data_IF_991994203301
#
_entry.id   IF_991994203301
#
_cell.length_a   1.000
_cell.length_b   1.000
_cell.length_c   1.000
_cell.angle_alpha   90.00
_cell.angle_beta   90.00
_cell.angle_gamma   90.00
#
_symmetry.space_group_name_H-M   'P 1'
#
loop_
_entity.id
_entity.type
_entity.pdbx_description
1 polymer ?
#
# COMPACT_ATOMS: atom_id res chain seq x y z
N UNK A 1 -14.66 14.17 24.83
CA UNK A 1 -13.02 14.56 24.82
C UNK A 1 -13.04 13.47 23.31
N UNK A 2 -12.59 14.66 22.48
CA UNK A 2 -12.25 14.19 21.02
C UNK A 2 -10.68 13.39 21.31
N UNK A 3 -10.49 12.51 21.10
CA UNK A 3 -9.34 11.40 21.47
C UNK A 3 -8.50 11.96 19.99
N UNK A 4 -7.54 12.40 20.57
CA UNK A 4 -6.51 13.01 20.38
C UNK A 4 -5.78 12.12 19.72
N UNK A 5 -5.76 10.42 19.10
CA UNK A 5 -4.67 9.78 18.67
C UNK A 5 -5.55 9.99 17.06
N UNK A 6 -4.05 9.55 16.86
CA UNK A 6 -4.09 10.05 15.11
C UNK A 6 -2.95 8.63 14.82
N UNK A 7 -3.54 7.61 13.88
CA UNK A 7 -2.67 7.04 13.13
C UNK A 7 -1.89 7.74 11.55
N UNK A 8 -0.79 8.10 11.11
CA UNK A 8 -0.37 8.41 9.91
C UNK A 8 0.29 6.73 9.03
N UNK A 9 0.31 7.03 7.83
CA UNK A 9 0.86 5.93 6.99
C UNK A 9 1.47 6.52 6.01
N UNK A 10 2.92 6.42 5.80
CA UNK A 10 3.79 6.80 4.90
C UNK A 10 3.96 5.43 3.66
N UNK A 11 4.06 5.94 2.87
CA UNK A 11 4.99 5.81 1.41
C UNK A 11 6.28 5.86 1.33
N UNK A 12 7.08 4.82 1.91
CA UNK A 12 8.46 5.51 2.21
C UNK A 12 9.42 5.19 1.32
N UNK A 13 8.58 4.01 -0.12
CA UNK A 13 9.44 3.96 -0.94
C UNK A 13 9.02 2.74 -1.78
N UNK A 14 9.88 2.52 -2.49
CA UNK A 14 9.48 1.37 -3.85
C UNK A 14 10.88 0.39 -3.97
N UNK A 15 10.97 -0.75 -3.99
CA UNK A 15 12.14 -1.53 -4.58
C UNK A 15 11.97 -2.75 -5.46
N UNK A 16 12.36 -2.39 -6.70
CA UNK A 16 12.24 -3.25 -7.75
C UNK A 16 13.37 -4.66 -7.04
N UNK A 17 12.50 -5.71 -7.14
CA UNK A 17 12.88 -7.25 -6.48
C UNK A 17 13.70 -7.67 -7.76
N UNK A 18 12.56 -7.85 -8.92
CA UNK A 18 12.91 -8.79 -9.92
C UNK A 18 12.33 -7.37 -10.97
N UNK A 19 13.22 -7.25 -12.18
CA UNK A 19 13.56 -6.17 -13.55
C UNK A 19 12.27 -6.93 -14.20
N UNK A 20 11.14 -6.47 -14.97
CA UNK A 20 10.65 -7.07 -16.26
C UNK A 20 11.48 -6.58 -17.65
N UNK A 21 12.07 -5.45 -17.82
CA UNK A 21 12.83 -4.45 -18.68
C UNK A 21 13.74 -3.86 -18.12
N UNK A 22 14.71 -3.43 -19.16
CA UNK A 22 15.80 -2.72 -19.03
C UNK A 22 16.11 -1.44 -18.49
N UNK A 23 14.74 0.10 -18.82
CA UNK A 23 14.78 0.69 -17.97
C UNK A 23 13.14 1.15 -17.30
N UNK A 24 12.66 -0.17 -16.83
CA UNK A 24 11.25 0.17 -16.19
C UNK A 24 10.63 0.98 -15.71
N UNK A 25 9.78 2.17 -16.58
CA UNK A 25 8.92 3.25 -16.75
C UNK A 25 7.92 3.27 -15.94
N UNK A 26 7.84 3.00 -14.33
CA UNK A 26 6.58 2.75 -13.53
C UNK A 26 5.80 4.11 -13.21
N UNK A 27 4.82 3.77 -13.05
CA UNK A 27 3.70 4.40 -12.85
C UNK A 27 2.78 3.50 -11.69
N UNK A 28 2.41 4.15 -10.43
CA UNK A 28 1.38 3.21 -9.26
C UNK A 28 0.55 4.17 -8.95
N UNK A 29 -0.25 3.44 -7.70
CA UNK A 29 -1.36 3.88 -6.79
C UNK A 29 -1.50 3.50 -5.49
N UNK A 30 -1.39 4.04 -4.28
CA UNK A 30 -1.76 3.69 -3.08
C UNK A 30 -3.17 3.81 -2.95
N UNK A 31 -3.68 3.07 -2.73
CA UNK A 31 -5.87 3.22 -2.43
C UNK A 31 -5.09 2.79 -0.99
N UNK A 32 -6.06 3.73 0.08
CA UNK A 32 -6.08 3.72 0.92
C UNK A 32 -7.74 3.35 1.62
N UNK A 33 -8.26 2.45 1.99
CA UNK A 33 -9.63 2.27 2.46
C UNK A 33 -10.22 2.59 3.70
N UNK A 34 -11.10 2.65 4.31
CA UNK A 34 -11.46 3.29 5.53
C UNK A 34 -12.45 2.27 5.72
N UNK A 35 -12.88 0.75 6.27
CA UNK A 35 -14.03 0.22 5.95
C UNK A 35 -15.11 1.08 6.79
N UNK A 36 -14.39 1.15 8.28
CA UNK A 36 -15.66 1.75 9.19
C UNK A 36 -16.17 3.15 8.50
N UNK A 37 -15.83 3.61 8.32
CA UNK A 37 -16.15 5.33 7.60
C UNK A 37 -16.90 5.08 6.08
N UNK A 38 -16.50 3.62 4.80
CA UNK A 38 -16.88 4.22 4.12
C UNK A 38 -15.98 5.14 3.11
N UNK A 39 -15.19 5.04 3.84
CA UNK A 39 -14.10 6.34 2.66
C UNK A 39 -12.78 5.38 2.24
N UNK A 40 -12.80 6.71 1.07
CA UNK A 40 -11.02 5.79 0.52
C UNK A 40 -10.37 7.19 0.05
N UNK A 41 -9.02 7.52 0.03
CA UNK A 41 -7.88 7.84 -0.77
C UNK A 41 -7.15 7.37 -1.55
N UNK A 42 -6.98 7.88 -2.72
CA UNK A 42 -5.96 7.38 -3.36
C UNK A 42 -4.75 8.46 -4.36
N UNK A 43 -3.50 7.47 -3.58
CA UNK A 43 -1.98 8.10 -3.48
C UNK A 43 -1.60 7.75 -4.95
N UNK A 44 -1.50 8.73 -6.21
CA UNK A 44 -0.70 8.65 -7.25
C UNK A 44 0.87 8.58 -7.44
N UNK A 45 1.47 7.84 -7.53
CA UNK A 45 3.15 8.04 -7.85
C UNK A 45 3.72 7.93 -9.07
N UNK A 46 4.74 8.94 -9.49
CA UNK A 46 5.10 9.74 -9.03
C UNK A 46 3.86 11.19 -9.18
N UNK A 47 4.66 12.08 -8.47
CA UNK A 47 3.30 13.31 -8.57
C UNK A 47 3.34 13.54 -9.66
N UNK A 48 1.87 13.82 -10.74
CA UNK A 48 1.84 14.56 -12.32
C UNK A 48 1.51 13.23 -13.53
N UNK A 49 2.28 13.94 -14.19
CA UNK A 49 1.97 13.28 -15.60
C UNK A 49 2.98 11.95 -15.61
N UNK A 50 4.25 12.35 -15.28
CA UNK A 50 5.66 11.57 -15.25
C UNK A 50 5.68 10.42 -14.92
N UNK A 51 6.55 9.69 -15.52
CA UNK A 51 6.78 8.13 -14.96
C UNK A 51 7.72 8.31 -13.85
N UNK A 52 8.13 7.00 -12.89
CA UNK A 52 9.20 6.86 -11.86
C UNK A 52 10.43 6.06 -13.38
N UNK A 53 11.66 6.68 -13.35
CA UNK A 53 12.28 5.59 -14.29
C UNK A 53 13.25 5.15 -13.16
N UNK A 54 13.06 3.53 -12.90
CA UNK A 54 13.86 2.65 -11.46
C UNK A 54 15.35 3.25 -11.56
N UNK A 55 16.06 4.46 -12.27
CA UNK A 55 17.32 4.70 -12.32
C UNK A 55 17.73 3.35 -13.22
N UNK A 56 19.45 3.84 -13.26
CA UNK A 56 20.15 3.08 -14.23
C UNK A 56 20.14 1.63 -14.06
N UNK A 57 20.35 0.51 -15.37
CA UNK A 57 20.44 -0.68 -14.85
C UNK A 57 21.43 -0.89 -13.87
N UNK A 58 21.01 -1.75 -12.28
CA UNK A 58 21.60 -2.02 -10.72
C UNK A 58 20.93 -0.76 -10.18
N UNK A 59 20.19 -0.31 -9.98
CA UNK A 59 19.49 0.87 -9.21
C UNK A 59 18.10 -0.03 -8.85
N UNK A 60 17.82 -0.20 -7.83
CA UNK A 60 16.53 -1.16 -7.14
C UNK A 60 15.69 -0.66 -5.87
N UNK A 61 15.91 0.60 -5.57
CA UNK A 61 15.27 1.12 -4.82
C UNK A 61 15.20 2.79 -5.12
N UNK A 62 13.98 3.37 -4.51
CA UNK A 62 14.03 4.96 -4.27
C UNK A 62 13.02 5.08 -3.26
N UNK A 63 13.04 6.34 -2.91
CA UNK A 63 12.32 6.56 -1.54
C UNK A 63 11.36 7.89 -2.18
N UNK A 64 10.04 7.42 -1.61
CA UNK A 64 8.96 8.49 -2.26
C UNK A 64 8.51 9.11 -1.14
N UNK A 65 8.86 8.75 -0.01
CA UNK A 65 8.48 9.67 1.14
C UNK A 65 7.33 10.11 1.19
N UNK A 66 5.84 9.86 0.78
CA UNK A 66 4.98 10.40 0.92
C UNK A 66 3.71 10.16 2.22
N UNK A 67 3.38 11.03 2.66
CA UNK A 67 1.61 10.51 3.51
C UNK A 67 0.67 10.29 2.16
N UNK A 68 0.29 8.90 2.90
CA UNK A 68 -0.85 8.55 2.07
C UNK A 68 -1.96 8.09 2.99
N UNK A 69 -2.16 8.59 4.18
CA UNK A 69 -3.34 8.30 5.33
C UNK A 69 -2.62 9.13 6.39
N UNK A 70 -3.81 10.26 7.38
CA UNK A 70 -3.89 10.80 8.14
C UNK A 70 -5.15 10.63 8.91
N UNK A 71 -5.18 9.99 9.87
CA UNK A 71 -7.09 9.66 10.42
C UNK A 71 -7.22 9.41 11.92
N UNK A 72 -7.80 8.71 12.71
CA UNK A 72 -8.05 8.67 14.34
C UNK A 72 -7.66 6.98 13.93
N UNK A 73 -7.25 6.39 14.99
CA UNK A 73 -7.03 4.82 14.83
C UNK A 73 -8.53 4.03 14.34
N UNK A 74 -8.17 3.35 13.47
CA UNK A 74 -9.14 2.17 12.79
C UNK A 74 -8.84 1.35 11.94
N UNK A 75 -9.15 0.56 11.46
CA UNK A 75 -8.71 -0.44 10.35
C UNK A 75 -8.47 0.04 9.28
N UNK A 76 -7.13 -0.15 8.42
CA UNK A 76 -6.91 0.58 7.47
C UNK A 76 -6.71 -0.63 6.46
N UNK A 77 -6.94 -0.42 5.10
CA UNK A 77 -7.25 -1.12 3.83
C UNK A 77 -6.35 -0.37 2.92
N UNK A 78 -4.95 -0.96 2.58
CA UNK A 78 -3.87 -0.49 1.85
C UNK A 78 -3.92 -1.16 0.68
N UNK A 79 -4.20 -0.64 -0.71
CA UNK A 79 -4.28 -1.66 -2.13
C UNK A 79 -2.82 -0.56 -2.76
N UNK A 80 -2.10 -1.70 -3.32
CA UNK A 80 -1.02 -1.06 -4.25
C UNK A 80 -1.18 -1.50 -5.49
N UNK A 81 -1.00 -0.96 -6.27
CA UNK A 81 -0.88 -0.93 -7.82
C UNK A 81 0.10 -0.22 -8.77
N UNK A 82 0.34 -1.24 -9.76
CA UNK A 82 1.72 -0.61 -10.50
C UNK A 82 1.54 -1.44 -11.49
N UNK A 83 1.53 -0.15 -12.68
CA UNK A 83 1.90 -0.85 -14.26
C UNK A 83 3.33 -0.23 -15.00
N UNK A 84 3.53 -0.95 -15.93
CA UNK A 84 4.69 -0.63 -16.40
C UNK A 84 4.31 0.36 -17.51
N UNK A 85 5.03 1.49 -17.92
CA UNK A 85 4.73 2.44 -19.05
C UNK A 85 5.28 2.15 -20.17
N UNK A 86 5.15 1.83 -20.91
CA UNK A 86 5.26 1.70 -22.41
C UNK A 86 5.23 2.64 -23.39
N UNK A 87 3.74 2.98 -23.29
CA UNK A 87 3.39 4.18 -24.22
C UNK A 87 1.59 4.25 -23.71
N UNK A 88 0.87 5.68 -24.08
CA UNK A 88 -0.45 6.36 -23.51
C UNK A 88 -0.40 7.10 -22.70
N UNK A 89 -1.28 7.34 -22.19
CA UNK A 89 -2.12 8.87 -21.28
C UNK A 89 -2.54 8.14 -19.94
N UNK A 90 -0.94 8.00 -18.73
CA UNK A 90 -1.09 8.04 -17.28
C UNK A 90 -2.40 8.02 -16.86
N UNK A 91 -3.08 9.36 -17.13
CA UNK A 91 -4.30 10.24 -16.58
C UNK A 91 -5.70 9.39 -16.53
N UNK A 92 -5.80 8.86 -17.71
CA UNK A 92 -6.68 7.98 -17.73
C UNK A 92 -7.15 6.78 -17.00
N UNK A 93 -5.80 6.12 -16.44
CA UNK A 93 -5.31 5.14 -15.66
C UNK A 93 -5.57 5.18 -14.34
N UNK A 94 -4.69 6.28 -14.10
CA UNK A 94 -5.26 7.03 -12.85
C UNK A 94 -6.41 7.16 -11.59
N UNK A 95 -7.13 8.06 -12.84
CA UNK A 95 -8.76 7.81 -12.49
C UNK A 95 -9.61 6.93 -12.55
N UNK A 96 -9.73 5.90 -13.26
CA UNK A 96 -10.18 4.27 -12.93
C UNK A 96 -9.98 3.51 -11.84
N UNK A 97 -8.53 3.51 -11.43
CA UNK A 97 -7.81 2.70 -10.46
C UNK A 97 -8.67 3.90 -8.97
N UNK A 98 -8.47 5.18 -9.24
CA UNK A 98 -9.27 5.56 -8.23
C UNK A 98 -10.93 5.78 -8.19
N UNK A 99 -11.71 5.10 -8.97
CA UNK A 99 -13.28 4.68 -8.95
C UNK A 99 -13.01 3.62 -8.58
N UNK A 100 -12.42 2.44 -9.03
CA UNK A 100 -12.28 1.30 -8.65
C UNK A 100 -11.91 1.26 -6.89
N UNK A 101 -10.94 1.24 -6.68
CA UNK A 101 -10.51 1.90 -5.17
C UNK A 101 -11.72 2.41 -4.14
N UNK A 102 -12.68 3.31 -5.04
CA UNK A 102 -13.98 3.98 -4.15
C UNK A 102 -14.96 3.23 -4.32
N UNK A 103 -15.39 2.25 -5.21
CA UNK A 103 -16.21 1.45 -5.25
C UNK A 103 -16.05 0.31 -4.62
N UNK A 104 -14.11 -0.34 -4.25
CA UNK A 104 -14.35 -1.14 -3.46
C UNK A 104 -14.60 -0.65 -1.70
N UNK A 105 -14.53 0.51 -1.21
CA UNK A 105 -14.49 1.30 0.06
C UNK A 105 -16.41 1.12 -0.05
N UNK A 106 -16.94 1.41 -0.80
CA UNK A 106 -18.38 1.58 -0.53
C UNK A 106 -18.61 -0.10 0.02
N UNK A 107 -18.14 -0.92 -1.04
CA UNK A 107 -18.64 -2.22 -0.82
C UNK A 107 -18.32 -2.76 0.62
N UNK A 108 -16.98 -2.24 0.98
CA UNK A 108 -16.44 -2.37 2.46
C UNK A 108 -17.08 -2.47 3.33
N UNK A 109 -17.54 -0.89 3.01
CA UNK A 109 -18.62 -0.38 4.58
C UNK A 109 -19.81 -0.83 4.44
N UNK A 110 -20.56 -1.35 3.44
CA UNK A 110 -21.77 -2.43 3.67
C UNK A 110 -21.57 -3.52 4.23
N UNK A 111 -20.23 -4.58 4.51
CA UNK A 111 -19.80 -5.37 4.85
C UNK A 111 -19.86 -5.19 6.72
N UNK A 112 -19.32 -3.73 6.93
CA UNK A 112 -18.73 -3.38 8.48
C UNK A 112 -20.70 -3.49 8.99
N UNK A 113 -20.61 -4.20 10.13
CA UNK A 113 -21.81 -4.77 10.70
C UNK A 113 -21.96 -6.14 10.78
N UNK A 114 -21.25 -6.85 9.79
CA UNK A 114 -21.49 -8.68 9.96
C UNK A 114 -20.88 -9.08 11.05
N UNK A 115 -21.34 -9.65 11.32
CA UNK A 115 -20.49 -10.91 12.72
C UNK A 115 -19.08 -11.26 12.16
N UNK A 116 -17.66 -11.25 13.12
CA UNK A 116 -16.37 -11.45 12.66
C UNK A 116 -16.70 -12.85 12.43
N UNK A 117 -17.24 -13.87 12.84
CA UNK A 117 -17.61 -15.18 12.09
C UNK A 117 -18.43 -15.66 11.12
N UNK A 118 -18.62 -14.93 10.36
CA UNK A 118 -19.39 -14.55 9.01
C UNK A 118 -18.80 -13.88 7.98
N UNK A 119 -17.83 -13.37 8.26
CA UNK A 119 -16.40 -12.98 7.77
C UNK A 119 -15.42 -13.96 7.65
N UNK A 120 -15.66 -15.13 6.81
CA UNK A 120 -14.63 -16.04 6.75
C UNK A 120 -13.54 -15.49 5.87
N UNK A 121 -12.86 -15.48 7.40
CA UNK A 121 -11.02 -14.84 6.84
C UNK A 121 -10.87 -13.71 6.41
N UNK A 122 -10.15 -12.39 6.87
CA UNK A 122 -9.75 -11.40 6.31
C UNK A 122 -9.28 -11.13 4.71
N UNK A 123 -8.67 -12.85 4.89
CA UNK A 123 -7.89 -13.06 3.33
C UNK A 123 -8.68 -13.06 2.46
N UNK A 124 -9.87 -14.04 2.14
CA UNK A 124 -10.94 -14.11 1.41
C UNK A 124 -11.33 -12.88 0.83
N UNK A 125 -11.19 -11.89 1.60
CA UNK A 125 -12.15 -10.85 0.85
C UNK A 125 -10.04 -9.71 0.40
N UNK A 126 -9.43 -9.65 0.76
CA UNK A 126 -8.32 -8.89 0.51
C UNK A 126 -7.92 -9.78 -0.66
N UNK A 127 -8.04 -11.18 -1.15
CA UNK A 127 -7.87 -11.07 -2.41
C UNK A 127 -8.95 -10.85 -3.28
N UNK A 128 -10.27 -11.56 -3.16
CA UNK A 128 -11.36 -10.83 -3.48
C UNK A 128 -11.33 -9.56 -4.64
N UNK A 129 -10.56 -8.20 -3.61
CA UNK A 129 -10.16 -6.88 -3.59
C UNK A 129 -9.40 -7.28 -4.48
N UNK A 130 -8.06 -8.08 -4.68
CA UNK A 130 -6.87 -8.12 -5.56
C UNK A 130 -7.61 -8.84 -6.75
N UNK A 131 -8.36 -9.65 -6.77
CA UNK A 131 -8.84 -10.12 -8.16
C UNK A 131 -9.63 -9.30 -9.08
N UNK A 132 -10.33 -8.63 -8.17
CA UNK A 132 -11.68 -7.75 -9.10
C UNK A 132 -10.59 -6.34 -9.24
N UNK A 133 -9.61 -5.95 -9.04
CA UNK A 133 -8.75 -5.04 -9.21
C UNK A 133 -7.84 -5.76 -10.47
N UNK A 134 -7.51 -7.09 -10.77
CA UNK A 134 -6.80 -7.31 -11.82
C UNK A 134 -7.43 -7.62 -13.12
N UNK A 135 -8.94 -7.71 -12.50
CA UNK A 135 -9.48 -8.63 -14.26
C UNK A 135 -10.05 -7.25 -14.58
N UNK A 136 -9.97 -5.88 -13.96
CA UNK A 136 -10.46 -4.83 -14.53
C UNK A 136 -9.47 -3.79 -15.02
N UNK A 137 -8.07 -4.16 -14.85
CA UNK A 137 -7.31 -3.66 -15.19
C UNK A 137 -6.54 -4.28 -16.64
N UNK A 138 -6.85 -5.67 -16.48
CA UNK A 138 -6.46 -6.01 -17.97
C UNK A 138 -7.50 -6.22 -18.89
N UNK A 139 -8.74 -5.51 -18.45
CA UNK A 139 -9.56 -5.01 -19.51
C UNK A 139 -9.35 -3.50 -20.35
N UNK A 140 -8.55 -2.77 -19.61
CA UNK A 140 -8.27 -1.45 -20.17
C UNK A 140 -7.33 -1.02 -20.22
N UNK A 141 -6.18 -2.00 -19.67
CA UNK A 141 -4.53 -0.83 -20.33
C UNK A 141 -4.30 -2.17 -21.41
N UNK A 142 -4.26 -1.20 -22.59
CA UNK A 142 -3.86 -1.97 -24.18
C UNK A 142 -3.14 -3.02 -23.85
N UNK A 143 -3.21 -3.29 -24.97
CA UNK A 143 -1.83 -4.40 -25.61
C UNK A 143 -0.56 -4.52 -24.95
N UNK A 144 -0.03 -2.64 -24.91
CA UNK A 144 0.98 -2.01 -24.82
C UNK A 144 1.94 -2.19 -23.48
N UNK A 145 0.76 -1.54 -22.45
CA UNK A 145 1.15 -1.41 -21.24
C UNK A 145 0.94 -2.77 -19.83
N UNK A 146 1.62 -3.24 -19.24
CA UNK A 146 1.45 -4.41 -18.52
C UNK A 146 1.25 -3.89 -17.35
N UNK A 147 0.07 -3.84 -16.16
CA UNK A 147 -0.05 -4.17 -15.40
C UNK A 147 0.31 -5.12 -14.18
N UNK A 148 0.80 -4.87 -13.35
CA UNK A 148 1.18 -5.92 -12.00
C UNK A 148 0.32 -6.50 -11.32
N UNK A 149 -0.19 -7.32 -11.15
CA UNK A 149 -1.08 -7.88 -9.73
C UNK A 149 -1.20 -7.18 -8.89
N UNK A 150 -2.15 -6.73 -8.22
CA UNK A 150 -2.37 -5.46 -7.47
C UNK A 150 -2.03 -6.21 -5.73
N UNK A 151 -1.42 -6.00 -5.40
CA UNK A 151 -1.08 -6.25 -3.86
C UNK A 151 -1.79 -5.11 -2.73
N UNK A 152 -2.39 -6.06 -1.46
CA UNK A 152 -3.08 -5.64 -0.29
C UNK A 152 -2.39 -5.64 0.97
N UNK A 153 -3.19 -5.10 1.47
CA UNK A 153 -2.36 -5.29 3.21
C UNK A 153 -3.29 -4.30 3.83
N UNK A 154 -3.92 -5.04 4.91
CA UNK A 154 -4.86 -4.64 6.33
C UNK A 154 -3.81 -4.32 7.48
N UNK A 155 -4.21 -3.44 7.89
CA UNK A 155 -3.38 -2.27 9.15
C UNK A 155 -4.97 -2.69 10.24
N UNK A 156 -4.75 -3.82 10.96
CA UNK A 156 -6.07 -4.03 11.67
C UNK A 156 -5.98 -2.74 13.02
N UNK A 157 -7.41 -2.01 13.03
CA UNK A 157 -7.16 -1.39 14.44
C UNK A 157 -6.84 -1.92 15.63
N UNK A 158 -7.12 -3.75 15.63
CA UNK A 158 -6.43 -4.40 16.89
C UNK A 158 -4.78 -4.33 16.95
N UNK A 159 -4.61 -4.16 16.21
CA UNK A 159 -2.62 -3.93 16.14
C UNK A 159 -2.66 -2.78 16.37
N UNK A 160 -2.87 -1.36 16.01
CA UNK A 160 -2.98 -0.09 16.41
C UNK A 160 -3.08 0.05 17.64
N UNK A 161 -4.26 -0.45 18.29
CA UNK A 161 -4.60 -0.71 19.49
C UNK A 161 -3.46 -0.97 20.87
N UNK A 162 -3.17 -2.43 19.86
CA UNK A 162 -2.02 -2.90 21.15
C UNK A 162 -0.73 -1.86 20.88
N UNK A 163 -0.49 -1.28 20.02
CA UNK A 163 0.93 -0.52 20.13
C UNK A 163 0.53 0.90 20.31
N UNK A 164 -0.73 1.50 20.81
CA UNK A 164 -1.22 2.61 21.72
C UNK A 164 -0.87 2.07 23.55
N UNK A 165 -0.94 0.35 23.67
CA UNK A 165 -1.19 0.20 25.03
C UNK A 165 -2.34 0.27 25.43
N UNK A 166 -3.22 0.27 24.15
CA UNK A 166 -4.77 0.23 25.11
C UNK A 166 -5.24 -1.33 24.81
N UNK A 167 -4.95 -1.97 24.45
CA UNK A 167 -5.66 -3.78 24.65
C UNK A 167 -5.78 -3.92 26.17
N UNK A 168 -7.01 -4.62 25.96
CA UNK A 168 -7.52 -5.01 27.08
C UNK A 168 -6.58 -5.78 27.83
N UNK A 169 -6.73 -6.10 29.34
CA UNK A 169 -5.42 -6.56 30.26
C UNK A 169 -5.34 -7.88 30.18
N UNK A 170 -6.46 -8.94 28.86
CA UNK A 170 -6.28 -9.95 28.69
C UNK A 170 -5.17 -10.31 27.75
N UNK A 171 -4.30 -8.91 26.88
CA UNK A 171 -3.54 -8.63 25.96
C UNK A 171 -2.25 -8.25 26.82
N UNK A 172 -1.67 -8.33 27.78
CA UNK A 172 -0.85 -7.93 28.02
C UNK A 172 0.57 -8.34 27.95
N UNK A 173 0.27 -9.62 27.17
CA UNK A 173 1.41 -10.55 26.43
C UNK A 173 1.63 -10.55 25.13
N UNK A 174 0.98 -9.47 24.66
CA UNK A 174 0.80 -9.28 22.70
C UNK A 174 2.02 -8.15 22.57
N UNK A 175 3.09 -8.89 21.44
CA UNK A 175 4.39 -8.10 21.28
C UNK A 175 3.60 -7.17 20.17
N UNK A 176 4.32 -5.80 20.19
CA UNK A 176 3.94 -4.86 19.27
C UNK A 176 3.84 -5.65 17.67
N UNK A 177 3.12 -5.02 16.96
CA UNK A 177 3.77 -5.43 15.57
C UNK A 177 3.71 -4.52 15.07
N UNK A 178 4.24 -3.17 15.36
CA UNK A 178 4.99 -2.43 14.48
C UNK A 178 6.65 -2.25 14.82
N UNK A 179 7.09 -3.39 14.27
CA UNK A 179 8.74 -3.05 14.60
C UNK A 179 9.14 -2.31 13.16
N UNK A 180 9.98 -1.43 13.95
CA UNK A 180 10.88 -0.39 12.94
C UNK A 180 11.66 -1.47 12.83
N UNK A 181 12.34 -1.40 11.03
CA UNK A 181 13.09 -2.12 10.47
C UNK A 181 13.58 -1.24 8.81
N UNK A 182 14.46 -0.77 8.67
CA UNK A 182 15.45 -0.50 7.29
C UNK A 182 15.36 -1.48 6.50
N UNK A 183 15.29 -1.38 4.99
CA UNK A 183 15.47 -2.05 3.97
C UNK A 183 17.10 -1.10 3.31
N UNK A 184 17.54 -1.90 2.83
CA UNK A 184 18.71 -1.36 1.99
C UNK A 184 19.33 -1.91 1.22
N UNK A 185 19.95 -2.23 0.15
CA UNK A 185 20.84 -3.18 -0.95
C UNK A 185 21.75 -2.63 -1.60
N UNK A 186 22.74 -3.61 -1.58
CA UNK A 186 24.54 -3.01 -2.37
C UNK A 186 24.31 -2.22 -3.70
N UNK A 187 23.53 -2.80 -4.31
CA UNK A 187 23.29 -2.29 -5.75
C UNK A 187 22.57 -0.87 -5.83
N UNK A 188 22.28 -0.61 -5.27
CA UNK A 188 21.44 1.08 -4.58
C UNK A 188 21.81 1.90 -3.40
N UNK A 189 23.10 1.82 -3.61
CA UNK A 189 23.96 2.60 -1.90
C UNK A 189 23.53 3.54 -1.92
N UNK A 190 23.03 4.42 -0.80
CA UNK A 190 22.83 5.30 -0.17
C UNK A 190 21.09 5.58 -0.25
N UNK A 191 20.67 4.41 0.11
CA UNK A 191 19.01 4.71 -0.50
C UNK A 191 18.50 3.27 0.80
N UNK A 192 17.90 3.98 1.74
CA UNK A 192 17.38 3.33 3.23
C UNK A 192 16.21 3.60 3.08
N UNK A 193 15.22 2.29 3.17
CA UNK A 193 13.46 2.44 3.22
C UNK A 193 13.18 1.95 4.68
N UNK A 194 12.85 2.95 5.31
CA UNK A 194 12.15 2.84 6.66
C UNK A 194 10.84 2.10 6.27
N UNK A 195 10.63 1.02 7.34
CA UNK A 195 9.13 0.67 7.70
C UNK A 195 9.23 0.02 8.96
N UNK A 196 7.65 -0.71 9.17
CA UNK A 196 7.59 -1.32 10.23
C UNK A 196 5.96 -2.11 9.96
N UNK A 197 5.86 -2.33 8.59
CA UNK A 197 4.54 -3.24 8.17
C UNK A 197 5.97 -4.04 7.25
N UNK A 198 5.22 -5.28 7.12
CA UNK A 198 5.47 -6.35 5.98
C UNK A 198 5.82 -5.40 4.91
N UNK A 199 6.41 -5.06 3.45
CA UNK A 199 6.28 -4.61 2.21
C UNK A 199 4.82 -5.49 1.91
N UNK A 200 4.21 -4.77 1.15
CA UNK A 200 3.19 -4.89 0.24
C UNK A 200 3.71 -5.27 -1.37
N UNK A 201 3.79 -6.89 -1.91
CA UNK A 201 4.53 -6.85 -2.96
C UNK A 201 3.52 -7.19 -4.27
N UNK A 202 3.88 -6.66 -5.68
CA UNK A 202 2.93 -6.89 -6.75
C UNK A 202 4.53 -7.79 -7.77
N UNK A 203 3.61 -8.40 -8.39
CA UNK A 203 4.08 -8.88 -9.25
C UNK A 203 3.67 -9.18 -10.84
N UNK A 204 4.15 -9.19 -11.87
CA UNK A 204 3.20 -9.06 -13.20
C UNK A 204 4.24 -10.22 -13.80
N UNK A 205 3.87 -10.84 -15.55
CA UNK A 205 4.26 -11.17 -16.26
C UNK A 205 3.95 -10.69 -17.60
N UNK A 206 4.85 -10.41 -18.37
CA UNK A 206 4.25 -9.88 -19.99
C UNK A 206 4.09 -10.84 -20.40
N UNK A 207 3.99 -10.19 -22.04
CA UNK A 207 2.72 -11.18 -22.89
C UNK A 207 4.72 -12.12 -23.19
N UNK A 208 5.82 -11.60 -23.19
CA UNK A 208 6.98 -12.38 -23.53
C UNK A 208 7.49 -12.89 -22.35
N UNK A 209 6.73 -13.50 -21.54
CA UNK A 209 6.96 -14.22 -20.83
C UNK A 209 7.51 -14.06 -19.26
N UNK A 210 8.65 -12.47 -19.16
CA UNK A 210 9.69 -11.36 -18.39
C UNK A 210 8.78 -11.71 -17.02
N UNK A 211 9.42 -11.63 -16.16
CA UNK A 211 8.22 -11.32 -14.80
C UNK A 211 9.49 -10.43 -14.49
N UNK A 212 8.24 -9.54 -13.59
CA UNK A 212 8.39 -8.23 -12.73
C UNK A 212 8.19 -8.32 -11.61
N UNK A 213 8.92 -7.89 -10.30
CA UNK A 213 8.26 -7.85 -9.07
C UNK A 213 9.16 -6.63 -8.12
N UNK A 214 8.10 -6.04 -7.75
CA UNK A 214 8.28 -4.69 -7.13
C UNK A 214 7.68 -4.71 -5.45
N UNK A 215 8.29 -4.31 -4.73
CA UNK A 215 8.02 -4.16 -3.02
C UNK A 215 7.89 -2.94 -2.74
N UNK A 216 6.71 -2.48 -2.15
CA UNK A 216 6.54 -1.28 -1.69
C UNK A 216 6.27 -0.98 -0.17
N UNK A 217 7.16 -0.19 0.43
CA UNK A 217 7.34 0.14 1.94
C UNK A 217 6.54 1.04 2.29
N UNK A 218 5.90 0.82 3.53
CA UNK A 218 5.45 1.31 4.33
C UNK A 218 5.46 1.85 6.29
N UNK A 219 5.73 3.09 6.56
CA UNK A 219 6.03 3.36 7.73
C UNK A 219 4.49 3.50 8.03
N UNK A 220 3.94 3.32 9.34
CA UNK A 220 3.12 3.54 10.41
C UNK A 220 3.74 4.42 11.74
N UNK A 221 2.97 5.45 11.98
CA UNK A 221 3.71 6.47 12.90
C UNK A 221 2.08 6.46 13.91
N UNK A 222 2.05 6.40 15.04
CA UNK A 222 1.16 6.82 15.81
C UNK A 222 1.35 7.82 16.93
N UNK A 223 0.21 8.50 17.59
CA UNK A 223 0.48 9.64 17.97
C UNK A 223 -0.95 10.17 18.97
N UNK A 224 -0.03 10.15 19.82
CA UNK A 224 -1.26 10.85 21.39
C UNK A 224 -1.40 12.37 21.81
N UNK A 225 -1.95 12.81 20.99
CA UNK A 225 -1.55 14.23 21.00
C UNK A 225 -1.02 14.97 19.71
N UNK A 226 0.46 15.38 20.46
CA UNK A 226 1.41 15.80 19.52
C UNK A 226 2.65 14.78 20.04
N UNK A 227 2.75 14.00 20.74
CA UNK A 227 3.97 13.45 21.11
C UNK A 227 3.74 12.12 19.99
N UNK A 228 4.57 11.17 19.51
CA UNK A 228 4.63 9.93 18.79
C UNK A 228 5.02 9.11 19.71
N UNK A 229 4.26 8.34 19.66
CA UNK A 229 4.06 6.91 20.33
C UNK A 229 5.12 5.88 19.65
N UNK A 230 4.66 5.85 18.41
CA UNK A 230 5.19 4.74 17.37
C UNK A 230 5.54 5.65 16.17
N UNK A 231 6.92 5.47 15.50
CA UNK A 231 7.22 5.59 14.70
C UNK A 231 9.40 5.82 14.14
N UNK A 232 9.54 6.34 13.71
CA UNK A 232 10.89 7.12 13.27
C UNK A 232 11.62 7.03 14.87
N UNK A 233 12.41 6.05 15.26
CA UNK A 233 13.37 6.49 15.90
C UNK A 233 14.19 8.20 16.15
N UNK A 234 13.87 9.11 17.01
CA UNK A 234 14.30 10.40 17.18
C UNK A 234 16.09 10.22 17.09
#
# INVERSE_FOLDING_TARGET
MTDKRRITVWLTGLECQIRQEGEDEVHGSVGVIVPSRKTSTVHHFPAGVDDLKMGKPGVRMVTLDSLVHEDVPGDVVLSVLLVEHDSGDVTEYKEKIAAEISRAATSLGAAVGVPAEAMGSSQGFVNDLSLGLVDLLSDWVGADDDPYNPGTRRISGRDIMTAYGLALEELHDVPNPFVYRRASRPDTPGVELEHNIDPVVVSGTDGGGDTGRYAFYFLVELFAGTEKVLGRPE
#
